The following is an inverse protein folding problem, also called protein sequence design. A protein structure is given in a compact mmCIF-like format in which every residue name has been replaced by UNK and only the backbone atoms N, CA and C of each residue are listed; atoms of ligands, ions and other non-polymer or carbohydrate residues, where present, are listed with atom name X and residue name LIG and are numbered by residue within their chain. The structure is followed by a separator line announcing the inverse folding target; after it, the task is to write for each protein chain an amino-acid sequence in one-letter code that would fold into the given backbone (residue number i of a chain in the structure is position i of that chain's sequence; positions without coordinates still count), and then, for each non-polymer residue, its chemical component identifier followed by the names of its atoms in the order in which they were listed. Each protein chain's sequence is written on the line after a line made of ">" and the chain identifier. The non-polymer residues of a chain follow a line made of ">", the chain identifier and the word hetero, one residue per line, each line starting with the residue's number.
data_IF_529761128057
#
_entry.id   IF_529761128057
#
_cell.length_a   1.000
_cell.length_b   1.000
_cell.length_c   1.000
_cell.angle_alpha   90.00
_cell.angle_beta   90.00
_cell.angle_gamma   90.00
#
_symmetry.space_group_name_H-M   'P 1'
#
loop_
_entity.id
_entity.type
_entity.pdbx_description
1 polymer ?
#
# COMPACT_ATOMS: atom_id res chain seq x y z
N UNK A 1 -23.23 7.74 -10.18
CA UNK A 1 -24.65 6.63 -10.58
C UNK A 1 -24.92 5.62 -9.16
N UNK A 2 -25.48 5.36 -9.49
CA UNK A 2 -26.20 3.86 -8.14
C UNK A 2 -25.42 2.79 -8.81
N UNK A 3 -24.92 2.48 -9.93
CA UNK A 3 -24.38 1.58 -10.37
C UNK A 3 -22.90 1.75 -10.76
N UNK A 4 -22.23 2.76 -10.77
CA UNK A 4 -20.95 2.94 -10.57
C UNK A 4 -20.10 2.26 -9.52
N UNK A 5 -18.90 1.37 -9.87
CA UNK A 5 -18.42 0.66 -9.28
C UNK A 5 -17.11 1.34 -8.80
N UNK A 6 -16.81 1.36 -7.61
CA UNK A 6 -15.45 1.55 -7.01
C UNK A 6 -14.45 0.21 -6.70
N UNK A 7 -13.77 -0.20 -7.48
CA UNK A 7 -12.78 -1.27 -7.25
C UNK A 7 -11.29 -0.70 -6.93
N UNK A 8 -10.92 -0.49 -6.41
CA UNK A 8 -9.27 -0.52 -6.07
C UNK A 8 -8.71 -1.75 -5.77
N UNK A 9 -7.20 -1.65 -6.48
CA UNK A 9 -6.46 -2.77 -6.51
C UNK A 9 -5.88 -2.63 -5.00
N UNK A 10 -5.36 -3.63 -4.16
CA UNK A 10 -5.56 -4.08 -2.56
C UNK A 10 -4.13 -5.02 -2.63
N UNK A 11 -2.95 -4.75 -2.01
CA UNK A 11 -1.82 -5.89 -1.77
C UNK A 11 -2.67 -6.88 -0.41
N UNK A 12 -3.01 -8.02 -0.30
CA UNK A 12 -3.25 -8.43 0.53
C UNK A 12 -2.93 -9.79 1.10
N UNK A 13 -2.06 -9.79 2.50
CA UNK A 13 -1.52 -10.90 2.62
C UNK A 13 -1.71 -11.06 4.48
N UNK A 14 -2.15 -12.15 4.86
CA UNK A 14 -2.14 -12.81 6.29
C UNK A 14 -1.22 -13.24 6.60
N UNK A 15 -0.31 -12.66 7.67
CA UNK A 15 0.48 -13.11 8.29
C UNK A 15 0.56 -12.18 9.94
N UNK A 16 1.23 -12.63 10.86
CA UNK A 16 1.62 -12.30 12.45
C UNK A 16 2.51 -11.04 12.50
N UNK A 17 3.63 -11.09 11.27
CA UNK A 17 4.38 -9.82 11.84
C UNK A 17 4.25 -9.05 10.44
N UNK A 18 3.12 -7.82 10.73
CA UNK A 18 2.79 -6.79 10.17
C UNK A 18 4.16 -5.78 9.48
N UNK A 19 4.80 -5.33 10.18
CA UNK A 19 6.13 -4.98 9.93
C UNK A 19 6.77 -5.29 8.41
N UNK A 20 7.24 -6.74 8.34
CA UNK A 20 7.60 -7.85 7.69
C UNK A 20 6.79 -7.93 6.24
N UNK A 21 5.63 -8.00 6.54
CA UNK A 21 4.47 -8.14 5.92
C UNK A 21 4.26 -7.52 4.76
N UNK A 22 4.56 -5.86 5.11
CA UNK A 22 4.39 -4.52 4.68
C UNK A 22 5.95 -4.22 3.77
N UNK A 23 7.17 -4.80 3.84
CA UNK A 23 7.82 -4.80 2.87
C UNK A 23 8.10 -4.96 1.74
N UNK A 24 7.46 -5.82 1.17
CA UNK A 24 6.76 -5.67 -0.14
C UNK A 24 6.35 -5.02 -1.07
N UNK A 25 4.97 -4.02 0.31
CA UNK A 25 4.37 -3.12 -0.53
C UNK A 25 5.25 -1.68 -0.48
N UNK A 26 6.09 -1.14 0.71
CA UNK A 26 7.12 -0.44 1.20
C UNK A 26 8.27 -0.71 -0.43
N UNK A 27 8.67 -1.68 -0.87
CA UNK A 27 9.61 -2.22 -1.87
C UNK A 27 8.82 -1.47 -3.20
N UNK A 28 7.27 -2.31 -3.76
CA UNK A 28 6.76 -1.49 -4.60
C UNK A 28 6.60 0.32 -4.72
N UNK A 29 6.10 1.04 -3.10
CA UNK A 29 6.42 2.25 -3.09
C UNK A 29 7.15 3.23 -3.20
N UNK A 30 8.44 2.86 -2.47
CA UNK A 30 9.73 3.06 -3.06
C UNK A 30 10.62 3.45 -4.32
N UNK A 31 10.10 2.23 -5.25
CA UNK A 31 10.37 2.26 -6.71
C UNK A 31 9.73 3.64 -7.44
N UNK A 32 8.34 3.72 -6.83
CA UNK A 32 7.60 4.31 -7.53
C UNK A 32 7.61 5.92 -7.54
N UNK A 33 7.90 5.87 -5.92
CA UNK A 33 8.13 7.91 -5.29
C UNK A 33 9.25 8.07 -5.63
N UNK A 34 10.64 7.23 -5.56
CA UNK A 34 11.97 7.68 -5.63
C UNK A 34 12.69 7.56 -7.08
N UNK A 35 11.86 6.08 -8.46
CA UNK A 35 12.99 5.56 -9.27
C UNK A 35 12.07 5.65 -10.56
N UNK A 36 10.27 5.58 -10.48
CA UNK A 36 9.69 5.57 -11.77
C UNK A 36 9.18 6.99 -12.41
N UNK A 37 9.31 7.88 -11.91
CA UNK A 37 9.28 9.34 -11.81
C UNK A 37 11.00 10.22 -12.09
N UNK A 38 10.33 11.06 -13.53
CA UNK A 38 11.68 12.18 -13.85
C UNK A 38 11.87 13.35 -12.23
N UNK A 39 13.38 13.16 -11.91
CA UNK A 39 14.19 13.63 -10.74
C UNK A 39 12.96 15.01 -10.30
N UNK A 40 12.87 15.80 -11.27
CA UNK A 40 12.32 17.23 -11.27
C UNK A 40 10.95 17.23 -11.29
N UNK A 41 10.25 16.19 -11.24
CA UNK A 41 9.07 15.80 -12.12
C UNK A 41 8.43 14.41 -11.81
N UNK A 42 8.03 14.17 -10.39
CA UNK A 42 7.64 12.40 -10.07
C UNK A 42 5.87 12.20 -9.42
N UNK A 43 5.08 12.06 -10.03
CA UNK A 43 3.49 12.12 -9.79
C UNK A 43 3.61 11.24 -8.52
N UNK A 44 3.79 10.51 -8.17
CA UNK A 44 4.07 9.26 -7.17
C UNK A 44 4.37 10.35 -5.65
N UNK A 45 5.90 10.92 -5.93
CA UNK A 45 5.98 12.14 -4.87
C UNK A 45 5.01 12.52 -4.60
N UNK A 46 4.77 13.57 -5.71
CA UNK A 46 3.72 14.34 -5.61
C UNK A 46 2.82 14.29 -4.80
N UNK A 47 2.07 12.93 -5.47
CA UNK A 47 0.99 12.30 -4.59
C UNK A 47 1.34 12.23 -3.57
N UNK A 48 2.32 11.54 -2.64
CA UNK A 48 2.54 11.18 -1.35
C UNK A 48 2.72 12.53 -0.71
N UNK A 49 3.48 13.65 -1.20
CA UNK A 49 3.48 15.16 -0.24
C UNK A 49 1.95 15.72 0.11
N UNK A 50 1.12 15.43 -1.43
CA UNK A 50 -0.42 16.06 -0.81
C UNK A 50 -1.24 15.33 0.26
N UNK A 51 -0.96 14.25 0.30
CA UNK A 51 -1.38 13.08 1.29
C UNK A 51 -0.42 13.10 2.97
N UNK A 52 0.52 14.73 2.67
CA UNK A 52 0.88 14.81 4.03
C UNK A 52 2.31 14.38 4.04
N UNK A 53 3.22 13.43 3.47
CA UNK A 53 4.33 12.91 3.75
C UNK A 53 5.63 13.58 2.67
N UNK A 54 5.50 14.59 2.53
CA UNK A 54 6.87 15.93 1.50
C UNK A 54 7.52 15.08 1.86
N UNK A 55 8.18 15.41 3.40
CA UNK A 55 9.63 14.77 3.72
C UNK A 55 9.98 13.42 3.19
N UNK A 56 9.33 12.88 3.65
CA UNK A 56 9.41 11.52 3.42
C UNK A 56 9.53 11.16 1.91
N UNK A 57 8.55 11.27 1.36
CA UNK A 57 8.71 11.58 -0.35
C UNK A 57 9.82 11.94 -1.09
N UNK A 58 10.17 13.28 -0.06
CA UNK A 58 11.61 13.72 -0.85
C UNK A 58 12.96 12.70 -0.55
N UNK A 59 12.99 12.52 0.53
CA UNK A 59 13.91 11.87 1.27
C UNK A 59 14.06 9.85 0.60
N UNK A 60 12.87 9.45 0.20
CA UNK A 60 13.12 7.84 -1.15
C UNK A 60 13.13 8.58 -2.01
N UNK A 61 13.31 9.20 -2.49
CA UNK A 61 13.55 10.06 -4.39
C UNK A 61 15.65 10.36 -3.54
N UNK A 62 15.90 10.93 -3.20
CA UNK A 62 17.32 11.00 -2.31
C UNK A 62 17.84 10.23 -2.71
N UNK A 63 17.61 8.94 -1.67
CA UNK A 63 18.18 7.79 -1.45
C UNK A 63 18.07 6.77 -3.13
N UNK A 64 16.39 7.06 -3.61
CA UNK A 64 16.47 6.56 -4.77
C UNK A 64 17.69 6.96 -5.87
N UNK A 65 17.67 7.71 -6.38
CA UNK A 65 18.53 8.64 -7.02
C UNK A 65 19.99 8.29 -6.63
N UNK A 66 20.47 8.38 -5.71
CA UNK A 66 21.82 8.14 -5.12
C UNK A 66 21.93 6.38 -5.21
N UNK A 67 21.19 5.71 -5.30
CA UNK A 67 21.06 4.09 -5.72
C UNK A 67 21.23 3.54 -3.97
N UNK A 68 20.72 4.16 -3.37
CA UNK A 68 20.61 3.64 -2.14
C UNK A 68 19.23 2.92 -2.07
N UNK A 69 18.69 2.26 -2.46
CA UNK A 69 17.20 1.52 -3.11
C UNK A 69 16.86 0.70 -1.65
N UNK A 70 17.73 -0.04 -0.95
CA UNK A 70 16.87 -0.45 0.48
C UNK A 70 16.44 0.12 1.12
N UNK A 71 17.43 1.32 1.29
CA UNK A 71 17.10 2.75 2.53
C UNK A 71 15.82 3.53 1.98
N UNK A 72 16.02 3.49 0.79
CA UNK A 72 14.76 4.33 0.24
C UNK A 72 13.66 3.15 0.31
N UNK A 73 13.36 2.22 0.42
CA UNK A 73 12.84 1.13 1.24
C UNK A 73 12.06 1.53 2.11
N UNK A 74 12.96 1.04 2.99
CA UNK A 74 12.63 1.49 4.86
C UNK A 74 12.14 2.96 4.78
N UNK A 75 12.37 4.23 4.50
CA UNK A 75 12.33 5.09 4.58
C UNK A 75 10.90 5.89 4.00
N UNK A 76 9.64 4.25 3.20
CA UNK A 76 8.36 4.54 2.76
C UNK A 76 8.00 4.29 5.18
N UNK A 77 7.02 5.16 5.03
CA UNK A 77 6.52 5.08 6.00
C UNK A 77 5.44 3.72 5.99
N UNK A 78 5.70 3.23 7.23
CA UNK A 78 4.67 2.32 7.34
C UNK A 78 2.92 2.17 7.06
N UNK A 79 2.53 3.16 7.68
CA UNK A 79 1.53 3.72 7.62
C UNK A 79 1.33 3.93 6.68
N UNK A 80 2.19 4.37 5.41
CA UNK A 80 1.70 4.68 4.28
C UNK A 80 1.30 3.93 3.50
N UNK A 81 2.44 2.61 3.61
CA UNK A 81 2.05 1.54 2.86
C UNK A 81 0.61 1.09 3.44
N UNK A 82 0.39 0.86 5.17
CA UNK A 82 -0.56 0.41 5.16
C UNK A 82 -1.96 0.60 4.55
N UNK A 83 -1.91 1.88 4.69
CA UNK A 83 -3.24 2.62 3.86
C UNK A 83 -3.72 2.20 2.92
N UNK A 84 -3.02 1.66 1.98
CA UNK A 84 -3.34 0.98 0.40
C UNK A 84 -3.17 -0.40 0.63
N UNK A 85 -3.10 -1.13 1.67
CA UNK A 85 -2.95 -2.79 1.57
C UNK A 85 -3.79 -3.07 2.51
N UNK A 86 -3.82 -4.47 2.76
CA UNK A 86 -4.19 -5.37 3.72
C UNK A 86 -3.58 -6.78 4.25
N UNK A 87 -2.27 -6.35 5.01
CA UNK A 87 -1.88 -6.88 6.15
C UNK A 87 -1.31 -7.24 7.26
N UNK A 88 -1.43 -8.55 7.97
CA UNK A 88 -1.56 -8.75 8.66
C UNK A 88 -2.33 -10.07 9.50
N UNK A 89 -2.66 -10.47 10.73
CA UNK A 89 -3.22 -11.11 11.18
C UNK A 89 -5.30 -11.06 10.52
N UNK A 90 -6.07 -12.03 10.72
CA UNK A 90 -7.19 -12.21 10.00
C UNK A 90 -8.47 -10.92 10.96
N UNK A 91 -8.08 -10.89 11.96
CA UNK A 91 -8.81 -9.79 13.17
C UNK A 91 -8.65 -8.42 12.67
N UNK A 92 -7.20 -8.15 12.48
CA UNK A 92 -6.62 -6.73 11.80
C UNK A 92 -7.33 -6.56 10.25
N UNK A 93 -7.05 -7.67 9.33
CA UNK A 93 -7.49 -7.28 8.43
C UNK A 93 -9.11 -7.45 7.87
N UNK A 94 -9.84 -7.68 8.89
CA UNK A 94 -11.07 -7.68 8.85
C UNK A 94 -11.95 -6.37 9.75
N UNK A 95 -11.23 -5.79 10.76
CA UNK A 95 -11.24 -4.14 11.14
C UNK A 95 -10.97 -3.26 9.95
N UNK A 96 -9.78 -3.82 9.29
CA UNK A 96 -9.22 -2.23 8.36
C UNK A 96 -10.26 -2.70 7.04
N UNK A 97 -11.09 -3.85 6.79
CA UNK A 97 -11.93 -4.09 5.68
C UNK A 97 -13.42 -3.69 5.96
N UNK A 98 -13.75 -3.40 7.08
CA UNK A 98 -14.70 -2.75 7.94
C UNK A 98 -14.70 -1.14 7.52
N UNK A 99 -13.42 -0.60 7.81
CA UNK A 99 -13.15 0.93 7.41
C UNK A 99 -13.18 1.40 6.03
N UNK A 100 -13.12 0.58 5.06
CA UNK A 100 -12.58 0.68 3.75
C UNK A 100 -14.43 0.64 3.22
N UNK A 101 -15.71 -0.21 4.31
CA UNK A 101 -16.95 -0.45 4.07
C UNK A 101 -17.25 0.86 4.22
N UNK A 102 -17.18 1.59 4.87
CA UNK A 102 -17.77 3.21 5.13
C UNK A 102 -17.19 3.71 4.55
N UNK A 103 -16.05 4.09 3.56
CA UNK A 103 -15.73 4.77 2.39
C UNK A 103 -16.52 4.31 1.01
N UNK A 104 -16.15 5.28 0.31
CA UNK A 104 -16.67 5.11 -1.47
C UNK A 104 -16.51 3.49 -1.94
N UNK A 105 -15.56 2.77 -1.43
CA UNK A 105 -15.22 1.44 -2.11
C UNK A 105 -16.38 0.58 -2.07
N UNK A 106 -16.78 0.22 -3.22
CA UNK A 106 -17.66 -1.04 -3.26
C UNK A 106 -17.14 -2.58 -3.21
N UNK A 107 -15.93 -2.56 -4.35
CA UNK A 107 -15.37 -4.05 -4.41
C UNK A 107 -14.13 -3.45 -4.34
N UNK A 108 -13.27 -4.82 -4.20
CA UNK A 108 -11.75 -4.59 -4.11
C UNK A 108 -11.19 -5.72 -4.96
N UNK A 109 -10.33 -5.33 -5.72
CA UNK A 109 -9.26 -5.82 -6.64
C UNK A 109 -8.12 -6.97 -6.09
N UNK A 110 -8.31 -7.59 -5.31
CA UNK A 110 -7.23 -8.31 -4.48
C UNK A 110 -6.35 -8.97 -5.15
N UNK A 111 -4.86 -8.32 -4.87
CA UNK A 111 -3.84 -8.69 -4.95
C UNK A 111 -2.98 -9.59 -3.96
N UNK A 112 -3.03 -11.08 -4.55
CA UNK A 112 -2.47 -11.91 -3.75
C UNK A 112 -2.54 -12.89 -4.32
N UNK A 113 -1.18 -13.69 -4.69
CA UNK A 113 -0.66 -14.98 -4.88
C UNK A 113 -0.87 -16.14 -4.09
N UNK A 114 -0.82 -15.88 -2.53
CA UNK A 114 -1.25 -16.97 -1.81
C UNK A 114 -2.65 -17.54 -1.20
N UNK A 115 -3.32 -18.66 -1.76
CA UNK A 115 -4.62 -19.30 -1.77
C UNK A 115 -5.19 -19.17 -0.16
N UNK A 116 -4.06 -19.12 0.56
CA UNK A 116 -4.60 -19.22 2.19
C UNK A 116 -5.61 -17.67 2.78
N UNK A 117 -4.61 -16.54 2.38
CA UNK A 117 -4.81 -15.54 2.10
C UNK A 117 -6.32 -15.46 1.18
N UNK A 118 -6.48 -15.69 0.23
CA UNK A 118 -7.94 -15.37 -0.69
C UNK A 118 -8.78 -16.49 -0.03
N UNK A 119 -9.06 -17.52 0.73
CA UNK A 119 -9.95 -17.76 1.28
C UNK A 119 -10.31 -16.84 2.81
N UNK A 120 -9.27 -16.71 3.19
CA UNK A 120 -9.67 -15.55 4.71
C UNK A 120 -10.56 -14.43 3.93
N UNK A 121 -10.24 -14.34 3.28
CA UNK A 121 -10.82 -12.81 2.29
C UNK A 121 -12.20 -13.30 2.00
N UNK A 122 -12.68 -14.43 1.20
CA UNK A 122 -13.60 -15.08 1.23
C UNK A 122 -14.47 -14.93 2.46
N UNK A 123 -14.25 -15.95 3.41
CA UNK A 123 -14.90 -15.89 4.38
C UNK A 123 -15.05 -14.33 5.20
N UNK A 124 -13.90 -12.98 5.03
CA UNK A 124 -14.55 -11.94 5.40
C UNK A 124 -15.31 -11.29 5.02
N UNK A 125 -15.82 -11.84 3.72
CA UNK A 125 -16.93 -11.05 2.74
C UNK A 125 -17.97 -11.58 2.15
N UNK A 126 -18.37 -13.27 3.37
CA UNK A 126 -19.62 -13.48 3.31
C UNK A 126 -20.46 -13.00 4.49
#
# INVERSE_FOLDING_TARGET
>A
PADFLVAPMAHVRVCDDVAKGLLPVKAMLGFYIGGMGHAARNFHADLMARMGYEEEARLIQELFLAGRRQEAVLAVPDAFADEISLVGPRERIAERLESWRKGPVTDLLVLSPDPHTLRVLAELNS
#
